data_IF_677844740640
#
_entry.id   IF_677844740640
#
_cell.length_a   1.000
_cell.length_b   1.000
_cell.length_c   1.000
_cell.angle_alpha   90.00
_cell.angle_beta   90.00
_cell.angle_gamma   90.00
#
_symmetry.space_group_name_H-M   'P 1'
#
loop_
_entity.id
_entity.type
_entity.pdbx_description
1 polymer ?
#
# COMPACT_ATOMS: atom_id res chain seq x y z
N UNK A 1 11.15 -7.70 0.84
CA UNK A 1 9.73 -7.08 0.80
C UNK A 1 8.66 -7.88 1.37
N UNK A 2 7.31 -6.60 1.60
CA UNK A 2 6.49 -7.46 2.08
C UNK A 2 5.84 -8.71 1.26
N UNK A 3 6.08 -8.75 0.22
CA UNK A 3 5.39 -10.48 -0.12
C UNK A 3 6.01 -11.59 -0.07
N UNK A 4 7.24 -11.45 1.09
CA UNK A 4 7.70 -12.59 1.71
C UNK A 4 7.15 -12.76 3.03
N UNK A 5 6.23 -12.17 3.66
CA UNK A 5 5.84 -11.88 5.38
C UNK A 5 4.60 -13.10 5.32
N UNK A 6 4.90 -13.65 6.39
CA UNK A 6 3.76 -14.28 6.76
C UNK A 6 2.74 -13.15 6.94
N UNK A 7 1.05 -13.72 7.64
CA UNK A 7 0.19 -13.29 8.17
C UNK A 7 0.37 -12.58 9.55
N UNK A 8 0.75 -12.59 10.08
CA UNK A 8 1.08 -12.02 11.06
C UNK A 8 2.12 -10.70 10.82
N UNK A 9 3.46 -11.14 10.39
CA UNK A 9 4.12 -10.04 9.69
C UNK A 9 3.28 -8.72 9.25
N UNK A 10 2.08 -8.82 8.40
CA UNK A 10 1.79 -7.76 7.32
C UNK A 10 0.79 -7.19 8.76
N UNK A 11 0.15 -7.99 9.55
CA UNK A 11 -0.76 -7.16 10.66
C UNK A 11 -0.10 -6.56 11.48
N UNK A 12 1.47 -6.67 12.02
CA UNK A 12 2.33 -5.73 12.97
C UNK A 12 2.63 -4.50 11.71
N UNK A 13 2.55 -4.75 10.16
CA UNK A 13 3.14 -3.75 9.52
C UNK A 13 1.89 -2.89 9.51
N UNK A 14 0.71 -3.43 9.39
CA UNK A 14 -0.87 -2.50 9.64
C UNK A 14 -0.84 -1.60 10.80
N UNK A 15 -0.51 -1.76 11.84
CA UNK A 15 -0.36 -1.39 13.43
C UNK A 15 0.42 -0.27 13.23
N UNK A 16 1.33 -0.49 12.67
CA UNK A 16 2.52 0.51 12.55
C UNK A 16 2.62 1.34 12.20
N UNK A 17 1.59 1.10 10.48
CA UNK A 17 1.28 2.54 9.77
C UNK A 17 0.11 3.45 9.96
N UNK A 18 -0.59 2.53 10.96
CA UNK A 18 -2.10 3.73 11.37
C UNK A 18 -1.40 4.82 12.88
N UNK A 19 -0.65 3.73 13.72
CA UNK A 19 0.54 4.60 14.18
C UNK A 19 1.20 5.71 14.41
N UNK A 20 2.04 5.41 12.86
CA UNK A 20 2.54 6.92 12.23
C UNK A 20 1.85 7.89 11.38
N UNK A 21 0.50 7.31 11.13
CA UNK A 21 -0.57 8.22 10.93
C UNK A 21 -0.77 8.78 11.70
N UNK A 22 -1.44 8.22 12.95
CA UNK A 22 -1.44 9.02 14.49
C UNK A 22 -0.94 9.66 14.96
N UNK A 23 0.40 10.21 14.24
CA UNK A 23 1.48 10.73 14.93
C UNK A 23 1.59 12.48 13.86
N UNK A 24 0.61 12.63 12.74
CA UNK A 24 1.06 13.36 11.98
C UNK A 24 1.83 12.92 10.76
N UNK A 25 2.36 12.24 10.52
CA UNK A 25 3.49 11.84 9.78
C UNK A 25 2.99 11.42 8.76
N UNK A 26 3.63 11.77 6.78
CA UNK A 26 2.80 11.15 6.05
C UNK A 26 3.58 9.59 5.95
N UNK A 27 3.12 8.88 5.74
CA UNK A 27 4.07 7.35 5.03
C UNK A 27 3.39 6.59 3.95
N UNK A 28 3.67 6.48 2.68
CA UNK A 28 3.83 5.21 1.71
C UNK A 28 4.19 4.13 1.55
N UNK A 29 3.44 3.57 1.09
CA UNK A 29 3.88 2.23 0.99
C UNK A 29 3.71 1.25 -0.68
N UNK A 30 4.54 0.62 -0.92
CA UNK A 30 4.65 -0.26 -2.26
C UNK A 30 4.55 -1.54 -2.11
N UNK A 31 2.98 -1.92 -2.43
CA UNK A 31 3.13 -3.74 -2.23
C UNK A 31 2.22 -4.28 -2.70
N UNK A 32 2.62 -5.28 -3.76
CA UNK A 32 1.30 -5.94 -4.65
C UNK A 32 0.25 -6.56 -3.57
N UNK A 33 0.10 -6.35 -2.42
CA UNK A 33 0.01 -7.14 -1.64
C UNK A 33 -1.99 -6.80 -1.58
N UNK A 34 -2.87 -7.25 -1.76
CA UNK A 34 -4.28 -6.69 -1.70
C UNK A 34 -4.85 -6.15 -0.13
N UNK A 35 -4.50 -7.09 0.68
CA UNK A 35 -5.27 -6.63 1.95
C UNK A 35 -4.45 -5.23 2.69
N UNK A 36 -3.28 -5.42 2.14
CA UNK A 36 -2.65 -3.31 2.69
C UNK A 36 -3.09 -2.28 2.01
N UNK A 37 -3.87 -2.67 0.72
CA UNK A 37 -4.55 -1.64 0.06
C UNK A 37 -6.05 -1.50 0.89
N UNK A 38 -6.68 -2.18 0.94
CA UNK A 38 -8.22 -2.31 2.04
C UNK A 38 -7.89 -1.02 2.92
N UNK A 39 -6.76 -1.82 3.99
CA UNK A 39 -6.44 -0.31 5.19
C UNK A 39 -6.12 0.98 4.72
N UNK A 40 -5.74 1.01 3.81
CA UNK A 40 -5.02 2.36 3.28
C UNK A 40 -6.33 3.09 2.30
N UNK A 41 -7.04 4.15 3.07
CA UNK A 41 -8.07 4.77 2.72
C UNK A 41 -7.52 5.87 1.10
N UNK A 42 -5.88 6.09 0.63
CA UNK A 42 -6.03 6.90 -0.07
C UNK A 42 -4.95 5.71 -1.00
N UNK A 43 -4.94 5.49 -2.14
CA UNK A 43 -4.40 4.51 -3.23
C UNK A 43 -3.97 5.02 -4.06
N UNK A 44 -2.91 4.92 -4.87
CA UNK A 44 -2.69 4.83 -6.37
C UNK A 44 -2.01 3.59 -6.79
N UNK A 45 -3.20 3.04 -7.92
CA UNK A 45 -2.80 1.71 -8.70
C UNK A 45 -1.81 1.81 -9.96
N UNK A 46 -0.99 1.14 -10.03
CA UNK A 46 -0.26 1.13 -11.23
C UNK A 46 -0.39 0.13 -12.03
N UNK A 47 -0.81 0.11 -13.42
CA UNK A 47 -1.25 -0.47 -14.59
C UNK A 47 0.17 -0.19 -15.21
N UNK A 48 0.69 -1.56 -15.61
CA UNK A 48 1.39 -1.49 -17.27
C UNK A 48 0.49 -1.43 -18.40
N UNK A 49 0.12 -0.87 -19.30
CA UNK A 49 -0.59 -0.59 -20.78
C UNK A 49 0.83 -1.06 -21.14
N UNK A 50 0.68 -1.69 -22.59
CA UNK A 50 1.76 -2.37 -23.25
C UNK A 50 2.09 -1.88 -24.58
N UNK A 51 1.21 -0.37 -24.69
CA UNK A 51 1.78 0.16 -25.46
C UNK A 51 2.26 2.20 -25.15
N UNK A 52 1.53 2.18 -23.81
CA UNK A 52 1.54 3.45 -23.17
C UNK A 52 2.28 3.66 -22.38
N UNK A 53 2.61 2.21 -21.88
CA UNK A 53 4.36 2.28 -20.56
C UNK A 53 2.96 2.09 -18.91
N UNK A 54 3.98 2.87 -18.21
CA UNK A 54 3.06 2.82 -16.75
C UNK A 54 1.65 3.78 -16.95
N UNK A 55 0.99 3.61 -16.25
CA UNK A 55 -0.73 4.49 -15.96
C UNK A 55 -0.47 4.34 -14.82
N UNK A 56 -1.47 5.50 -14.03
CA UNK A 56 -1.30 5.64 -12.91
C UNK A 56 -2.98 5.57 -13.09
N UNK A 57 -3.90 4.59 -11.61
CA UNK A 57 -5.63 5.29 -11.29
C UNK A 57 -5.36 5.49 -9.76
N UNK A 58 -6.17 6.41 -9.90
CA UNK A 58 -6.41 7.38 -8.17
C UNK A 58 -7.83 6.70 -7.85
N UNK A 59 -7.46 6.13 -6.15
CA UNK A 59 -8.62 5.32 -5.55
C UNK A 59 -8.64 6.55 -4.84
N UNK A 60 -9.58 7.27 -4.54
CA UNK A 60 -9.93 7.85 -3.40
C UNK A 60 -11.25 7.52 -2.26
#
# INVERSE_FOLDING_TARGET
GFGTQDRESLIVVLDTLKALRSENRSVGIISHVEELQQEVNASLRIHLDPVRGSLIETSQ
#
